data_IF_992621640540
#
_entry.id   IF_992621640540
#
_cell.length_a   1.000
_cell.length_b   1.000
_cell.length_c   1.000
_cell.angle_alpha   90.00
_cell.angle_beta   90.00
_cell.angle_gamma   90.00
#
_symmetry.space_group_name_H-M   'P 1'
#
loop_
_entity.id
_entity.type
_entity.pdbx_description
1 polymer ?
#
# COMPACT_ATOMS: atom_id res chain seq x y z
N UNK A 1 42.18 8.20 32.94
CA UNK A 1 41.76 7.23 32.05
C UNK A 1 40.17 6.84 31.77
N UNK A 2 39.49 7.24 32.82
CA UNK A 2 37.56 7.13 33.69
C UNK A 2 37.02 7.96 32.52
N UNK A 3 37.39 8.73 32.28
CA UNK A 3 35.96 9.85 31.19
C UNK A 3 35.67 9.62 30.21
N UNK A 4 36.62 9.02 29.08
CA UNK A 4 36.41 8.70 28.01
C UNK A 4 35.46 7.63 27.38
N UNK A 5 35.22 6.94 28.17
CA UNK A 5 34.54 5.59 28.03
C UNK A 5 32.79 5.83 28.56
N UNK A 6 33.09 6.92 29.54
CA UNK A 6 31.48 7.59 30.01
C UNK A 6 30.64 8.34 29.05
N UNK A 7 32.10 9.13 27.94
CA UNK A 7 31.49 10.14 27.25
C UNK A 7 30.59 8.86 25.82
N UNK A 8 31.41 7.91 25.32
CA UNK A 8 31.17 6.94 24.60
C UNK A 8 29.97 6.20 24.69
N UNK A 9 29.63 5.77 26.46
CA UNK A 9 28.81 5.13 26.53
C UNK A 9 27.36 5.80 26.38
N UNK A 10 27.74 7.32 26.55
CA UNK A 10 26.41 8.40 26.29
C UNK A 10 25.88 8.53 25.16
N UNK A 11 27.46 9.21 24.39
CA UNK A 11 26.61 9.04 22.69
C UNK A 11 25.88 7.92 21.90
N UNK A 12 26.31 6.68 22.44
CA UNK A 12 25.57 5.57 21.85
C UNK A 12 23.75 5.31 22.14
N UNK A 13 23.49 5.87 23.33
CA UNK A 13 22.32 5.69 23.40
C UNK A 13 21.09 7.09 23.10
N UNK A 14 21.85 7.66 21.95
CA UNK A 14 20.83 8.41 21.24
C UNK A 14 19.91 7.29 19.46
N UNK A 15 18.76 6.73 20.24
CA UNK A 15 18.15 6.27 19.28
C UNK A 15 17.78 7.20 18.41
N UNK A 16 18.52 7.58 17.19
CA UNK A 16 18.41 8.29 15.77
C UNK A 16 17.93 7.60 14.97
N UNK A 17 16.13 7.12 15.61
CA UNK A 17 15.52 6.48 14.42
C UNK A 17 15.25 7.47 13.02
N UNK A 18 15.70 6.93 12.17
CA UNK A 18 15.38 7.45 11.20
C UNK A 18 14.04 8.00 10.44
N UNK A 19 13.83 9.50 10.56
CA UNK A 19 12.51 10.46 9.89
C UNK A 19 11.52 9.31 9.79
N UNK A 20 11.86 7.78 8.20
CA UNK A 20 10.93 6.93 8.60
C UNK A 20 10.20 6.49 9.62
N UNK A 21 10.84 5.59 10.40
CA UNK A 21 10.42 4.67 11.72
C UNK A 21 10.57 5.94 12.53
N UNK A 22 10.56 6.75 12.67
CA UNK A 22 9.91 7.67 13.85
C UNK A 22 8.19 8.35 13.17
N UNK A 23 7.81 8.23 12.03
CA UNK A 23 7.01 8.35 11.30
C UNK A 23 5.86 7.29 11.47
N UNK A 24 6.02 6.30 11.01
CA UNK A 24 5.94 4.80 11.49
C UNK A 24 5.23 4.35 12.41
N UNK A 25 5.84 4.96 13.43
CA UNK A 25 5.27 4.66 14.64
C UNK A 25 4.20 5.53 15.29
N UNK A 26 4.48 7.29 15.31
CA UNK A 26 3.17 8.25 15.14
C UNK A 26 2.20 7.61 14.36
N UNK A 27 2.52 7.09 13.36
CA UNK A 27 1.01 6.75 12.28
C UNK A 27 0.61 5.31 13.12
N UNK A 28 1.19 4.85 13.33
CA UNK A 28 0.13 3.67 14.25
C UNK A 28 -0.30 4.12 15.63
N UNK A 29 0.52 5.24 16.16
CA UNK A 29 -0.07 5.44 17.28
C UNK A 29 -1.48 5.92 17.18
N UNK A 30 -1.50 7.50 15.84
CA UNK A 30 -2.45 7.78 15.35
C UNK A 30 -3.97 7.37 15.34
N UNK A 31 -3.80 6.10 14.49
CA UNK A 31 -4.42 5.02 14.06
C UNK A 31 -4.90 4.31 15.35
N UNK A 32 -4.38 4.02 16.38
CA UNK A 32 -5.00 3.80 17.41
C UNK A 32 -6.10 4.63 18.21
N UNK A 33 -5.39 5.84 18.69
CA UNK A 33 -6.23 6.61 19.01
C UNK A 33 -7.56 6.88 18.31
N UNK A 34 -7.61 6.98 16.86
CA UNK A 34 -8.76 7.44 16.14
C UNK A 34 -9.52 6.31 16.01
N UNK A 35 -9.29 5.11 15.77
CA UNK A 35 -10.47 4.25 16.54
C UNK A 35 -10.62 3.63 17.68
N UNK A 36 -10.15 4.86 18.84
CA UNK A 36 -10.51 4.68 19.94
C UNK A 36 -11.51 5.22 20.03
N UNK A 37 -11.37 6.52 20.02
CA UNK A 37 -12.22 7.60 19.60
C UNK A 37 -13.39 7.21 18.62
N UNK A 38 -13.37 7.17 17.21
CA UNK A 38 -14.26 6.57 16.39
C UNK A 38 -15.17 5.46 17.59
N UNK A 39 -15.24 4.66 17.83
CA UNK A 39 -15.68 3.89 19.03
C UNK A 39 -16.39 4.22 19.46
N UNK A 40 -15.80 5.48 20.22
CA UNK A 40 -17.14 6.16 21.12
C UNK A 40 -18.12 6.83 20.48
N UNK A 41 -18.33 7.22 19.36
CA UNK A 41 -19.32 7.57 18.46
C UNK A 41 -20.20 7.10 18.35
N UNK A 42 -21.35 7.63 18.24
CA UNK A 42 -22.75 6.86 17.70
C UNK A 42 -23.43 6.87 16.49
N UNK A 43 -24.48 5.84 16.22
CA UNK A 43 -24.49 5.82 14.71
C UNK A 43 -25.38 7.03 14.90
N UNK A 44 -25.28 7.56 13.23
CA UNK A 44 -25.22 7.69 12.25
C UNK A 44 -23.65 8.50 12.19
N UNK A 45 -22.48 8.73 13.27
CA UNK A 45 -21.36 9.59 13.34
C UNK A 45 -20.56 8.68 13.33
N UNK A 46 -20.81 7.02 13.58
CA UNK A 46 -19.53 6.38 13.57
C UNK A 46 -19.61 5.45 11.98
N UNK A 47 -20.58 5.57 11.51
CA UNK A 47 -20.72 5.07 9.66
C UNK A 47 -19.79 6.16 8.50
N UNK A 48 -20.29 7.26 8.95
CA UNK A 48 -19.63 8.27 8.61
C UNK A 48 -18.21 8.11 8.39
N UNK A 49 -17.37 8.11 9.93
CA UNK A 49 -16.05 8.02 9.93
C UNK A 49 -15.49 6.75 9.28
N UNK A 50 -15.89 5.57 9.77
CA UNK A 50 -15.38 4.82 8.70
C UNK A 50 -15.47 4.37 7.28
N UNK A 51 -16.73 4.98 6.79
CA UNK A 51 -16.58 5.16 5.03
C UNK A 51 -15.78 5.75 4.57
N UNK A 52 -15.07 6.64 5.45
CA UNK A 52 -14.51 8.10 4.95
C UNK A 52 -13.15 7.48 5.32
N UNK A 53 -12.64 6.77 6.08
CA UNK A 53 -11.29 6.02 6.34
C UNK A 53 -11.29 5.04 5.73
N UNK A 54 -12.37 3.95 4.95
CA UNK A 54 -12.13 2.86 4.39
C UNK A 54 -11.78 3.48 2.66
N UNK A 55 -12.65 4.34 2.35
CA UNK A 55 -12.37 5.57 1.34
C UNK A 55 -10.66 5.69 0.74
N UNK A 56 -10.10 6.65 1.86
CA UNK A 56 -9.20 7.16 1.84
C UNK A 56 -8.05 5.95 2.00
N UNK A 57 -7.90 4.74 2.85
CA UNK A 57 -6.87 3.56 2.84
C UNK A 57 -7.28 3.12 1.49
N UNK A 58 -7.90 3.00 0.56
CA UNK A 58 -8.48 2.21 -0.84
C UNK A 58 -7.48 2.70 -1.70
N UNK A 59 -7.76 4.30 -1.51
CA UNK A 59 -7.47 5.06 -2.81
C UNK A 59 -5.67 5.66 -2.50
N UNK A 60 -5.17 5.79 -1.60
CA UNK A 60 -3.93 6.20 -1.06
C UNK A 60 -3.41 5.27 0.35
N UNK A 61 -4.04 4.73 0.91
CA UNK A 61 -3.02 3.83 1.88
C UNK A 61 -3.05 4.06 3.28
N UNK A 62 -2.38 4.08 4.14
CA UNK A 62 -2.17 4.74 5.58
C UNK A 62 -1.09 5.28 5.49
N UNK A 63 -1.56 6.58 6.02
CA UNK A 63 -0.21 7.60 6.11
C UNK A 63 -0.51 8.75 7.12
N UNK A 64 0.62 9.05 7.69
CA UNK A 64 0.55 9.88 8.60
C UNK A 64 -0.33 11.12 8.55
N UNK A 65 -0.33 11.82 6.66
CA UNK A 65 -1.26 12.66 7.06
C UNK A 65 -2.70 12.46 7.01
N UNK A 66 -2.72 11.38 6.30
CA UNK A 66 -4.16 10.70 6.64
C UNK A 66 -5.06 10.40 7.85
N UNK A 67 -4.39 9.70 8.70
CA UNK A 67 -4.49 9.53 10.39
C UNK A 67 -4.64 11.29 11.34
N UNK A 68 -4.14 12.61 10.58
CA UNK A 68 -4.16 13.89 11.44
C UNK A 68 -5.28 14.18 10.52
N UNK A 69 -6.13 13.78 9.68
CA UNK A 69 -7.15 14.86 8.66
C UNK A 69 -8.22 14.14 9.41
N UNK A 70 -8.27 12.65 9.56
CA UNK A 70 -9.46 11.79 10.46
C UNK A 70 -9.11 12.12 11.61
N UNK A 71 -8.18 12.66 12.53
CA UNK A 71 -8.14 12.70 13.53
C UNK A 71 -9.36 14.12 13.98
N UNK A 72 -9.03 14.84 12.92
CA UNK A 72 -9.57 16.48 12.82
C UNK A 72 -11.08 16.30 12.38
N UNK A 73 -11.41 15.20 11.71
CA UNK A 73 -12.90 14.86 11.28
C UNK A 73 -13.46 14.54 12.36
N UNK A 74 -12.87 13.33 12.89
CA UNK A 74 -13.09 12.62 14.40
C UNK A 74 -13.81 13.95 15.62
N UNK A 75 -13.00 14.84 15.89
CA UNK A 75 -13.60 16.20 16.43
C UNK A 75 -14.52 16.53 16.02
N UNK A 76 -14.36 17.40 14.73
CA UNK A 76 -15.92 17.80 14.23
C UNK A 76 -17.01 16.84 14.22
N UNK A 77 -16.84 15.48 14.01
CA UNK A 77 -18.32 14.23 14.38
C UNK A 77 -18.50 14.37 15.59
N UNK A 78 -17.73 14.81 16.56
CA UNK A 78 -18.00 14.64 18.22
C UNK A 78 -18.52 16.01 18.47
N UNK A 79 -18.48 17.18 17.88
CA UNK A 79 -19.00 18.30 17.88
C UNK A 79 -20.21 18.30 17.46
N UNK A 80 -20.59 17.58 16.60
CA UNK A 80 -21.71 17.78 15.91
C UNK A 80 -22.67 16.80 16.69
N UNK A 81 -22.43 15.41 16.97
CA UNK A 81 -22.79 14.52 18.05
C UNK A 81 -23.27 15.24 19.53
N UNK A 82 -22.16 16.42 20.12
CA UNK A 82 -22.88 16.86 21.03
C UNK A 82 -24.43 18.31 20.42
N UNK A 83 -24.05 18.16 19.67
CA UNK A 83 -25.23 19.59 18.93
C UNK A 83 -26.23 18.72 18.57
N UNK A 84 -26.39 17.76 18.63
CA UNK A 84 -27.80 16.47 18.23
C UNK A 84 -28.18 16.89 16.58
N UNK A 85 -26.94 17.07 16.30
CA UNK A 85 -27.16 17.03 13.93
C UNK A 85 -27.42 15.92 13.99
N UNK A 86 -27.27 15.49 12.43
CA UNK A 86 -27.09 14.95 11.82
C UNK A 86 -25.62 14.96 10.48
N UNK A 87 -24.95 14.23 10.33
CA UNK A 87 -24.04 13.61 9.63
C UNK A 87 -24.29 14.58 7.84
N UNK A 88 -25.21 14.60 7.74
CA UNK A 88 -26.08 15.51 6.27
C UNK A 88 -26.31 17.01 6.53
N UNK A 89 -26.47 17.15 7.76
CA UNK A 89 -26.21 18.89 7.70
C UNK A 89 -25.18 19.30 8.18
N UNK A 90 -23.99 18.72 8.87
CA UNK A 90 -22.71 19.10 8.77
C UNK A 90 -21.92 19.13 7.75
N UNK A 91 -21.96 18.44 6.73
CA UNK A 91 -21.89 17.66 5.89
C UNK A 91 -22.12 17.61 4.53
N UNK A 92 -21.82 18.81 3.60
CA UNK A 92 -22.87 18.72 2.34
C UNK A 92 -22.22 17.81 1.34
N UNK A 93 -21.21 16.68 1.75
CA UNK A 93 -20.88 16.09 0.95
C UNK A 93 -20.81 14.31 1.58
N UNK A 94 -21.33 13.20 1.07
CA UNK A 94 -21.21 11.95 1.74
C UNK A 94 -19.49 11.78 2.07
N UNK A 95 -19.13 10.41 2.75
CA UNK A 95 -17.82 10.35 3.47
C UNK A 95 -17.12 10.05 2.00
N UNK A 96 -17.20 9.68 1.19
CA UNK A 96 -16.43 9.06 -0.05
C UNK A 96 -16.02 10.97 -0.74
N UNK A 97 -16.94 11.47 -0.92
CA UNK A 97 -16.14 12.91 -1.35
C UNK A 97 -15.51 13.72 -0.37
N UNK A 98 -16.23 13.46 0.82
CA UNK A 98 -15.28 14.22 1.85
C UNK A 98 -13.90 13.43 1.71
N UNK A 99 -13.36 12.02 1.97
CA UNK A 99 -12.18 11.49 1.84
C UNK A 99 -11.58 11.87 0.47
N UNK A 100 -11.91 12.51 -0.77
CA UNK A 100 -11.57 12.57 -2.04
C UNK A 100 -11.51 14.21 -1.79
N UNK A 101 -11.82 15.25 -0.86
CA UNK A 101 -11.58 16.34 -0.76
C UNK A 101 -10.54 16.64 -0.13
N UNK A 102 -10.34 15.57 0.96
CA UNK A 102 -9.10 15.43 1.84
C UNK A 102 -7.80 14.92 0.81
N UNK A 103 -7.63 14.12 -0.26
CA UNK A 103 -6.53 13.90 -0.77
C UNK A 103 -6.54 14.86 -1.52
N UNK A 104 -7.16 15.32 -1.80
CA UNK A 104 -6.93 16.66 -2.65
C UNK A 104 -6.46 17.71 -2.48
N UNK A 105 -6.74 18.12 -1.39
CA UNK A 105 -6.27 19.22 -0.43
C UNK A 105 -5.13 19.00 0.46
N UNK A 106 -4.49 17.91 0.55
CA UNK A 106 -3.57 17.39 0.74
C UNK A 106 -2.32 16.95 -0.19
N UNK A 107 -2.76 17.02 -1.37
CA UNK A 107 -1.81 16.61 -2.66
C UNK A 107 -1.72 15.25 -2.96
N UNK A 108 -1.90 13.99 -1.85
CA UNK A 108 -1.72 12.99 -1.53
C UNK A 108 -2.01 11.95 -3.16
N UNK A 109 -1.11 11.44 -3.77
CA UNK A 109 -1.38 10.84 -5.05
C UNK A 109 -1.84 9.13 -4.71
N UNK A 110 -3.02 9.28 -5.34
CA UNK A 110 -3.67 7.95 -5.50
C UNK A 110 -2.78 6.88 -5.97
N UNK A 111 -2.94 5.58 -5.45
CA UNK A 111 -2.24 4.43 -5.82
C UNK A 111 -2.54 3.80 -7.14
N UNK A 112 -3.90 4.72 -7.64
CA UNK A 112 -4.28 4.28 -9.12
C UNK A 112 -3.93 5.50 -10.25
N UNK A 113 -3.13 6.50 -9.48
CA UNK A 113 -2.85 7.45 -10.52
C UNK A 113 -1.52 7.23 -10.67
N UNK A 114 -0.62 6.24 -10.14
CA UNK A 114 1.01 5.83 -9.91
C UNK A 114 1.29 4.65 -11.01
N UNK A 115 1.13 4.41 -11.91
CA UNK A 115 1.12 3.13 -12.70
C UNK A 115 2.43 2.42 -12.11
N UNK A 116 3.42 3.44 -11.61
CA UNK A 116 4.53 2.52 -11.65
C UNK A 116 4.57 1.53 -10.23
N UNK A 117 3.74 1.55 -9.41
CA UNK A 117 3.33 0.67 -8.30
C UNK A 117 2.81 -0.82 -9.26
N UNK A 118 2.07 -0.58 -10.09
CA UNK A 118 1.70 -2.17 -11.40
C UNK A 118 2.92 -2.80 -11.94
N UNK A 119 3.89 -2.23 -11.82
CA UNK A 119 5.04 -2.10 -13.00
C UNK A 119 5.41 -4.07 -12.48
N UNK A 120 6.03 -3.63 -10.78
CA UNK A 120 6.28 -5.19 -10.63
C UNK A 120 5.49 -6.25 -10.71
N UNK A 121 3.68 -6.20 -10.14
CA UNK A 121 3.02 -6.87 -10.64
C UNK A 121 2.82 -7.73 -11.78
N UNK A 122 2.59 -6.65 -12.91
CA UNK A 122 2.47 -7.20 -14.32
C UNK A 122 3.69 -7.80 -14.93
N UNK A 123 4.99 -7.25 -14.62
CA UNK A 123 6.10 -8.30 -14.74
C UNK A 123 6.20 -9.54 -13.79
N UNK A 124 5.61 -9.89 -12.66
CA UNK A 124 5.52 -10.88 -12.07
C UNK A 124 4.43 -11.87 -12.95
N UNK A 125 3.48 -11.26 -13.24
CA UNK A 125 2.13 -11.88 -13.70
C UNK A 125 2.73 -12.43 -15.34
N UNK A 126 3.32 -11.72 -16.11
CA UNK A 126 3.86 -12.09 -17.17
C UNK A 126 5.04 -13.34 -16.77
N UNK A 127 6.08 -13.20 -16.22
CA UNK A 127 6.82 -14.02 -15.63
C UNK A 127 6.02 -15.49 -15.28
N UNK A 128 4.97 -15.10 -14.50
CA UNK A 128 4.02 -16.21 -13.99
C UNK A 128 3.77 -17.07 -15.10
N UNK A 129 2.78 -16.26 -16.13
CA UNK A 129 1.90 -16.98 -17.37
C UNK A 129 2.74 -17.35 -18.13
N UNK A 130 3.72 -16.93 -18.90
CA UNK A 130 5.37 -17.56 -19.61
C UNK A 130 5.82 -18.57 -19.07
N UNK A 131 6.21 -18.58 -17.99
CA UNK A 131 7.25 -19.87 -17.19
C UNK A 131 5.47 -21.35 -17.33
N UNK A 132 4.73 -20.56 -17.27
CA UNK A 132 2.89 -22.13 -17.09
C UNK A 132 3.49 -22.58 -18.45
N UNK A 133 3.25 -21.66 -19.51
CA UNK A 133 2.84 -21.71 -20.28
C UNK A 133 4.73 -22.63 -21.13
N UNK A 134 5.46 -22.14 -20.79
CA UNK A 134 6.95 -22.83 -21.18
C UNK A 134 7.04 -24.35 -20.50
N UNK A 135 6.57 -24.28 -19.42
CA UNK A 135 6.78 -25.96 -18.77
C UNK A 135 5.55 -26.74 -19.65
N UNK A 136 4.21 -26.31 -20.01
CA UNK A 136 3.45 -26.83 -21.10
C UNK A 136 3.83 -27.57 -21.62
N UNK A 137 4.66 -26.20 -22.46
CA UNK A 137 5.05 -26.75 -24.43
C UNK A 137 6.38 -27.58 -24.15
N UNK A 138 7.09 -27.47 -23.38
CA UNK A 138 7.98 -28.43 -22.43
C UNK A 138 7.88 -30.05 -22.42
N UNK A 139 7.01 -29.91 -21.63
CA UNK A 139 5.81 -31.26 -21.27
C UNK A 139 5.22 -31.76 -22.51
N UNK A 140 4.88 -31.01 -23.40
CA UNK A 140 3.94 -31.83 -24.61
C UNK A 140 5.33 -32.08 -25.74
N UNK A 141 6.29 -31.23 -25.48
CA UNK A 141 7.68 -31.77 -26.92
C UNK A 141 8.41 -32.57 -26.00
N UNK A 142 8.22 -33.20 -24.34
CA UNK A 142 8.97 -34.31 -23.95
C UNK A 142 8.37 -35.05 -24.31
N UNK A 143 7.13 -35.26 -24.08
CA UNK A 143 5.66 -36.58 -24.37
C UNK A 143 5.50 -37.30 -26.06
N UNK A 144 5.36 -36.45 -26.94
CA UNK A 144 5.18 -36.32 -27.90
C UNK A 144 6.39 -36.99 -29.14
N UNK A 145 8.04 -36.33 -28.57
CA UNK A 145 8.68 -37.19 -29.00
C UNK A 145 9.61 -37.59 -28.29
N UNK A 146 9.50 -37.63 -27.00
CA UNK A 146 10.24 -38.75 -26.27
C UNK A 146 11.55 -38.43 -26.06
N UNK A 147 11.85 -37.20 -26.34
CA UNK A 147 13.33 -36.69 -26.02
C UNK A 147 13.01 -35.12 -25.14
N UNK A 148 14.52 -35.03 -24.83
CA UNK A 148 14.55 -33.70 -24.12
C UNK A 148 14.96 -33.08 -24.90
N UNK A 149 15.68 -33.20 -25.92
CA UNK A 149 16.11 -32.02 -26.61
C UNK A 149 15.12 -31.76 -27.69
N UNK A 150 13.99 -32.24 -27.87
CA UNK A 150 12.84 -32.20 -28.62
C UNK A 150 11.92 -31.14 -27.35
N UNK A 151 11.94 -31.12 -26.32
CA UNK A 151 11.09 -30.12 -25.54
C UNK A 151 11.78 -28.99 -25.22
N UNK A 152 13.04 -28.91 -25.11
CA UNK A 152 14.17 -27.97 -25.42
C UNK A 152 13.79 -26.63 -26.83
N UNK A 153 13.79 -27.57 -27.44
CA UNK A 153 13.71 -26.52 -28.69
C UNK A 153 12.15 -26.24 -29.20
N UNK A 154 11.00 -26.75 -28.23
CA UNK A 154 10.00 -26.08 -28.52
C UNK A 154 9.58 -24.24 -28.67
N UNK A 155 9.01 -24.18 -29.65
CA UNK A 155 8.67 -22.65 -29.95
C UNK A 155 7.77 -22.31 -29.03
N UNK A 156 8.20 -20.97 -27.72
CA UNK A 156 7.61 -20.59 -26.94
C UNK A 156 7.24 -19.25 -27.17
N UNK A 157 6.01 -18.90 -27.17
CA UNK A 157 5.68 -17.54 -27.41
C UNK A 157 6.36 -16.39 -27.13
N UNK A 158 6.88 -15.90 -26.35
CA UNK A 158 7.88 -14.45 -26.24
C UNK A 158 8.89 -15.48 -25.36
N UNK A 159 10.50 -16.17 -25.40
CA UNK A 159 10.86 -16.69 -24.50
C UNK A 159 12.18 -15.40 -24.36
N UNK A 160 12.57 -14.94 -23.44
CA UNK A 160 14.19 -14.81 -23.21
C UNK A 160 15.40 -15.48 -22.90
N UNK A 161 15.16 -16.74 -22.88
CA UNK A 161 15.91 -17.67 -22.94
C UNK A 161 15.85 -18.11 -24.45
N UNK A 162 14.95 -17.79 -25.41
CA UNK A 162 14.70 -18.17 -27.01
C UNK A 162 15.40 -16.91 -27.62
N UNK A 163 15.74 -15.28 -26.87
CA UNK A 163 16.39 -14.37 -27.36
C UNK A 163 17.74 -14.58 -27.15
N UNK A 164 17.77 -15.22 -26.03
CA UNK A 164 19.50 -15.32 -25.52
C UNK A 164 20.45 -16.63 -26.37
N UNK A 165 19.30 -17.15 -26.60
CA UNK A 165 19.58 -18.95 -27.49
C UNK A 165 20.12 -18.42 -29.25
N UNK A 166 19.21 -17.52 -29.82
CA UNK A 166 18.86 -16.57 -31.25
C UNK A 166 20.58 -15.59 -30.90
N UNK A 167 20.99 -15.21 -29.53
CA UNK A 167 22.35 -14.48 -30.05
C UNK A 167 23.71 -15.24 -29.55
N UNK A 168 23.39 -16.44 -29.36
CA UNK A 168 24.36 -17.75 -29.16
C UNK A 168 24.55 -18.26 -30.52
N UNK A 169 23.53 -18.05 -31.26
CA UNK A 169 23.60 -18.77 -32.39
C UNK A 169 23.85 -18.25 -34.07
N UNK A 170 23.84 -16.75 -33.64
CA UNK A 170 24.64 -15.87 -34.76
C UNK A 170 25.63 -15.87 -34.23
#
# INVERSE_FOLDING_TARGET
MSNFWNRLKKGVSTELSTPSEKNFSKEKQLYQENQTIAKKLESPWQEYFFACQAYLYTEAGPQLLIEQELQKLLHRLSEGQVQNLLPKYMFHADASSYGRQILQHCQIPRIHDTPTLYRDYLILFLVTVFSIDSIYLFTMGWLNYSSFTAGLNMPVAISLLGLILELLLV
#
